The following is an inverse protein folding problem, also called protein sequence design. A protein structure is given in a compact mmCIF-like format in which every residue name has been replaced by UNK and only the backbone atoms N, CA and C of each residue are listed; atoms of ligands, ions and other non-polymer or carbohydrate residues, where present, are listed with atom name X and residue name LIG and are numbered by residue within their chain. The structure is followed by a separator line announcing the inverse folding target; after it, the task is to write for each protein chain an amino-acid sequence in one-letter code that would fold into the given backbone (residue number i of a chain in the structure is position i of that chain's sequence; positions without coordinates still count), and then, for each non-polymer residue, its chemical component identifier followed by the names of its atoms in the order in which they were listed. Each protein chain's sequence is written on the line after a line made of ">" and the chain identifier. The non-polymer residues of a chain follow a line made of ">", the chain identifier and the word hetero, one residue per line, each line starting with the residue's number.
data_IF_615794758115
#
_entry.id   IF_615794758115
#
_cell.length_a   1.000
_cell.length_b   1.000
_cell.length_c   1.000
_cell.angle_alpha   90.00
_cell.angle_beta   90.00
_cell.angle_gamma   90.00
#
_symmetry.space_group_name_H-M   'P 1'
#
loop_
_entity.id
_entity.type
_entity.pdbx_description
1 polymer ?
#
# COMPACT_ATOMS: atom_id res chain seq x y z
N UNK A 1 -10.56 -13.78 1.05
CA UNK A 1 -10.89 -12.74 2.54
C UNK A 1 -10.58 -14.18 3.75
N UNK A 2 -9.94 -13.50 4.59
CA UNK A 2 -9.82 -14.64 5.74
C UNK A 2 -11.21 -14.25 6.73
N UNK A 3 -11.27 -15.29 7.42
CA UNK A 3 -12.84 -15.32 8.11
C UNK A 3 -12.26 -14.60 9.58
N UNK A 4 -12.98 -13.86 10.13
CA UNK A 4 -12.87 -13.08 11.51
C UNK A 4 -14.09 -13.86 12.51
N UNK A 5 -14.63 -15.31 12.38
CA UNK A 5 -15.33 -15.83 13.14
C UNK A 5 -14.55 -15.84 14.71
N UNK A 6 -13.28 -16.42 14.21
CA UNK A 6 -12.56 -16.93 15.80
C UNK A 6 -11.78 -15.79 16.30
N UNK A 7 -11.88 -14.41 16.06
CA UNK A 7 -12.01 -13.13 16.65
C UNK A 7 -13.31 -12.55 17.39
N UNK A 8 -14.34 -13.77 17.34
CA UNK A 8 -15.90 -13.26 17.71
C UNK A 8 -15.64 -14.33 18.71
N UNK A 9 -15.18 -15.25 18.26
CA UNK A 9 -15.98 -16.76 19.25
C UNK A 9 -14.75 -16.92 20.54
N UNK A 10 -13.42 -16.40 20.28
CA UNK A 10 -11.69 -16.62 20.89
C UNK A 10 -11.67 -15.33 21.11
N UNK A 11 -11.71 -14.41 22.39
CA UNK A 11 -10.69 -12.94 22.22
C UNK A 11 -9.43 -13.08 22.24
N UNK A 12 -8.39 -14.55 22.64
CA UNK A 12 -7.53 -14.59 22.72
C UNK A 12 -6.40 -15.29 21.13
N UNK A 13 -7.32 -14.82 20.04
CA UNK A 13 -7.26 -15.35 18.94
C UNK A 13 -6.21 -14.89 18.61
N UNK A 14 -4.90 -15.64 17.99
CA UNK A 14 -3.71 -14.78 16.96
C UNK A 14 -3.92 -14.12 15.92
N UNK A 15 -3.95 -12.54 15.29
CA UNK A 15 -4.45 -12.37 14.53
C UNK A 15 -2.99 -11.20 14.12
N UNK A 16 -2.99 -11.00 12.80
CA UNK A 16 -1.74 -10.19 12.39
C UNK A 16 -1.74 -8.41 12.56
N UNK A 17 -2.92 -8.19 13.05
CA UNK A 17 -3.18 -6.94 13.68
C UNK A 17 -2.71 -5.66 12.44
N UNK A 18 -2.46 -5.96 11.76
CA UNK A 18 -2.28 -5.42 9.94
C UNK A 18 -3.23 -4.96 8.67
N UNK A 19 -4.17 -3.55 8.51
CA UNK A 19 -4.99 -3.73 7.28
C UNK A 19 -4.00 -3.11 6.44
N UNK A 20 -4.07 -3.75 5.35
CA UNK A 20 -3.69 -3.01 3.82
C UNK A 20 -4.76 -2.72 2.91
N UNK A 21 -4.25 -1.50 2.67
CA UNK A 21 -5.06 -0.63 1.59
C UNK A 21 -4.20 -0.22 0.47
N UNK A 22 -5.10 -0.28 -0.76
CA UNK A 22 -4.41 0.36 -2.23
C UNK A 22 -5.11 1.81 -2.83
N UNK A 23 -4.84 2.20 -2.95
CA UNK A 23 -5.16 3.33 -4.01
C UNK A 23 -4.17 3.83 -5.25
N UNK A 24 -4.57 3.37 -6.33
CA UNK A 24 -3.52 3.87 -7.67
C UNK A 24 -2.11 3.51 -7.29
N UNK A 25 -2.05 4.55 -7.40
CA UNK A 25 -0.20 4.91 -7.02
C UNK A 25 0.53 4.44 -5.74
N UNK A 26 -0.83 4.40 -4.51
CA UNK A 26 -0.74 4.11 -3.18
C UNK A 26 -0.64 2.89 -2.72
N UNK A 27 0.46 1.95 -2.12
CA UNK A 27 0.14 0.74 -0.73
C UNK A 27 0.34 1.27 0.25
N UNK A 28 -0.74 1.01 1.11
CA UNK A 28 -0.31 1.18 2.59
C UNK A 28 -0.49 -0.14 3.44
N UNK A 29 -0.33 0.14 4.33
CA UNK A 29 -0.20 -1.20 5.56
C UNK A 29 -0.27 -0.34 6.42
N UNK A 30 -1.24 -0.45 7.74
CA UNK A 30 -1.67 0.05 9.03
C UNK A 30 -1.49 -1.18 10.08
N UNK A 31 -0.48 -0.72 11.17
CA UNK A 31 -0.66 -1.92 12.48
C UNK A 31 -0.94 -1.36 13.53
N UNK A 32 -0.55 -1.59 14.40
CA UNK A 32 -0.61 -0.97 15.83
C UNK A 32 0.12 0.15 16.45
N UNK A 33 1.38 0.35 15.49
CA UNK A 33 2.42 1.09 15.85
C UNK A 33 2.18 2.23 14.62
N UNK A 34 2.17 1.44 13.58
CA UNK A 34 2.53 2.40 12.25
C UNK A 34 1.71 2.37 11.07
N UNK A 35 1.83 3.56 10.42
CA UNK A 35 0.81 3.55 9.39
C UNK A 35 2.15 4.46 8.09
N UNK A 36 2.57 3.24 7.50
CA UNK A 36 3.39 3.27 6.32
C UNK A 36 2.48 3.34 4.75
N UNK A 37 2.56 4.41 4.17
CA UNK A 37 2.05 4.59 2.37
C UNK A 37 2.93 4.47 1.63
N UNK A 38 3.59 3.50 0.90
CA UNK A 38 4.24 3.31 0.03
C UNK A 38 3.98 4.01 -1.47
N UNK A 39 4.91 4.65 -2.00
CA UNK A 39 4.21 5.05 -3.35
C UNK A 39 5.21 4.73 -4.47
N UNK A 40 4.40 4.16 -5.80
CA UNK A 40 5.00 3.70 -6.77
C UNK A 40 6.09 4.70 -7.04
N UNK A 41 7.30 3.55 -7.75
CA UNK A 41 9.01 4.51 -8.04
C UNK A 41 9.05 4.91 -9.09
N UNK A 42 8.57 3.72 -10.19
CA UNK A 42 8.50 3.50 -11.54
C UNK A 42 7.90 4.47 -12.58
N UNK A 43 7.86 5.74 -11.98
CA UNK A 43 7.44 7.17 -12.35
C UNK A 43 8.66 8.33 -12.64
N UNK A 44 8.56 9.48 -13.88
CA UNK A 44 8.83 10.43 -13.72
C UNK A 44 8.65 11.64 -12.91
N UNK A 45 7.93 10.90 -11.49
CA UNK A 45 7.06 11.96 -10.47
C UNK A 45 7.87 11.12 -9.68
N UNK A 46 7.96 12.06 -8.22
CA UNK A 46 9.21 11.83 -7.36
C UNK A 46 8.25 11.96 -6.47
N UNK A 47 7.41 10.54 -6.12
CA UNK A 47 6.60 10.53 -5.06
C UNK A 47 7.05 9.71 -3.97
N UNK A 48 7.19 10.55 -3.07
CA UNK A 48 8.13 10.12 -1.48
C UNK A 48 7.09 9.00 -0.72
N UNK A 49 7.61 8.29 -0.20
CA UNK A 49 6.76 7.44 0.63
C UNK A 49 6.46 8.20 2.05
N UNK A 50 5.75 7.73 2.74
CA UNK A 50 5.21 8.22 4.12
C UNK A 50 4.82 7.23 5.02
N UNK A 51 5.98 7.65 6.18
CA UNK A 51 5.57 6.99 7.66
C UNK A 51 4.96 7.58 8.62
N UNK A 52 3.98 7.17 9.31
CA UNK A 52 3.57 7.44 10.86
C UNK A 52 3.89 6.71 12.11
N UNK A 53 4.19 7.29 13.04
CA UNK A 53 4.15 6.59 14.12
C UNK A 53 2.63 6.89 15.24
N UNK A 54 1.75 5.67 14.89
CA UNK A 54 0.56 5.94 15.62
C UNK A 54 0.39 6.10 17.06
N UNK A 55 1.61 5.53 17.63
CA UNK A 55 1.90 5.71 19.12
C UNK A 55 1.86 7.00 19.87
N UNK A 56 3.02 7.75 19.12
CA UNK A 56 3.71 9.10 19.46
C UNK A 56 3.00 9.91 18.70
N UNK A 57 2.78 9.69 17.99
CA UNK A 57 1.74 11.04 16.67
C UNK A 57 0.61 10.23 16.08
N UNK A 58 -0.63 9.97 16.67
CA UNK A 58 -1.88 9.53 16.73
C UNK A 58 -2.49 10.39 15.54
N UNK A 59 -1.85 11.54 15.26
CA UNK A 59 -3.01 12.52 14.52
C UNK A 59 -1.99 12.82 13.27
N UNK A 60 -0.95 12.13 12.99
CA UNK A 60 -0.61 11.36 11.47
C UNK A 60 0.21 13.42 11.00
N UNK A 61 0.91 13.72 11.77
CA UNK A 61 1.66 15.37 11.35
C UNK A 61 2.97 15.02 11.52
N UNK A 62 3.59 14.30 11.51
CA UNK A 62 4.91 13.99 11.44
C UNK A 62 5.30 12.60 10.55
N UNK A 63 5.79 13.21 9.11
CA UNK A 63 6.51 12.16 8.25
C UNK A 63 7.71 11.66 8.98
N UNK A 64 7.96 10.68 9.14
CA UNK A 64 9.61 10.20 9.14
C UNK A 64 9.75 9.10 8.16
N UNK A 65 9.13 8.99 6.56
CA UNK A 65 9.87 7.99 6.02
C UNK A 65 11.31 8.27 5.44
N UNK A 66 11.63 9.34 5.59
CA UNK A 66 12.91 9.97 5.05
C UNK A 66 14.11 10.58 6.00
N UNK A 67 13.69 10.10 7.36
CA UNK A 67 14.76 9.92 8.68
C UNK A 67 15.15 8.88 8.13
N UNK A 68 17.14 9.06 8.14
CA UNK A 68 17.66 7.32 7.90
C UNK A 68 17.07 6.61 9.25
N UNK A 69 16.55 7.15 10.75
CA UNK A 69 16.59 6.66 11.64
C UNK A 69 15.67 5.50 11.45
N UNK A 70 14.31 5.57 10.78
CA UNK A 70 13.24 4.90 10.36
C UNK A 70 13.29 4.18 9.00
N UNK A 71 14.09 4.10 8.68
CA UNK A 71 14.83 3.41 7.26
C UNK A 71 14.73 1.79 7.29
N UNK A 72 15.44 1.09 8.82
CA UNK A 72 14.69 -0.70 8.59
C UNK A 72 12.91 -0.29 8.78
N UNK A 73 12.24 0.65 9.23
CA UNK A 73 10.86 0.15 9.62
C UNK A 73 10.11 0.63 8.26
N UNK A 74 10.60 1.22 7.49
CA UNK A 74 10.54 1.55 5.82
C UNK A 74 10.71 0.86 5.05
N UNK A 75 11.76 -0.25 5.15
CA UNK A 75 11.99 -1.02 4.44
C UNK A 75 11.47 -2.78 4.82
N UNK A 76 11.35 -2.97 6.22
CA UNK A 76 10.27 -3.67 6.75
C UNK A 76 9.10 -3.87 6.47
N UNK A 77 8.10 -2.92 6.24
CA UNK A 77 6.98 -2.29 5.89
C UNK A 77 6.84 -2.20 4.43
N UNK A 78 7.68 -2.36 3.53
CA UNK A 78 7.69 -2.31 2.29
C UNK A 78 7.50 -3.37 1.80
N UNK A 79 8.33 -4.66 2.33
CA UNK A 79 8.62 -5.90 2.27
C UNK A 79 7.57 -6.78 2.33
N UNK A 80 6.16 -6.59 3.37
CA UNK A 80 5.32 -6.97 4.30
C UNK A 80 4.15 -6.36 2.80
N UNK A 81 4.37 -5.18 3.06
CA UNK A 81 3.09 -4.69 1.37
C UNK A 81 3.24 -5.47 0.48
N UNK A 82 4.69 -5.84 -0.06
CA UNK A 82 5.30 -6.44 -1.47
C UNK A 82 4.88 -8.11 -1.26
N UNK A 83 5.04 -8.66 -0.40
CA UNK A 83 4.55 -9.99 -0.32
C UNK A 83 3.10 -10.04 -0.21
N UNK A 84 2.51 -9.61 0.36
CA UNK A 84 0.85 -9.23 0.80
C UNK A 84 0.05 -9.11 -0.76
N UNK A 85 0.56 -7.83 -1.19
CA UNK A 85 0.23 -7.56 -3.07
C UNK A 85 0.93 -8.55 -4.05
N UNK A 86 1.97 -9.15 -3.99
CA UNK A 86 2.37 -10.25 -4.47
C UNK A 86 1.21 -11.67 -4.23
N UNK A 87 0.57 -12.05 -2.88
CA UNK A 87 0.10 -13.17 -2.34
C UNK A 87 -1.79 -13.27 -3.12
N UNK A 88 -2.16 -11.62 -2.56
CA UNK A 88 -3.96 -10.99 -2.71
C UNK A 88 -3.95 -10.46 -3.87
N UNK A 89 -3.69 -9.94 -5.00
CA UNK A 89 -3.71 -9.43 -6.27
C UNK A 89 -3.87 -10.03 -7.55
N UNK A 90 -5.23 -9.58 -7.93
CA UNK A 90 -6.00 -10.03 -8.95
C UNK A 90 -4.97 -9.35 -10.21
N UNK A 91 -4.07 -10.28 -10.83
CA UNK A 91 -3.19 -9.36 -11.85
C UNK A 91 -3.72 -8.46 -13.02
N UNK A 92 -4.72 -8.87 -13.67
CA UNK A 92 -5.75 -8.32 -14.18
C UNK A 92 -5.74 -6.07 -14.29
N UNK A 93 -6.14 -6.74 -12.25
CA UNK A 93 -6.42 -4.71 -11.68
C UNK A 93 -5.28 -4.84 -10.82
N UNK A 94 -3.91 -5.31 -10.96
CA UNK A 94 -2.78 -5.00 -10.64
C UNK A 94 -1.94 -3.08 -11.45
N UNK A 95 -2.48 -2.47 -11.04
CA UNK A 95 -1.57 -1.04 -11.57
C UNK A 95 -0.42 -0.87 -11.41
N UNK A 96 0.25 -1.81 -10.43
CA UNK A 96 2.06 -1.84 -9.66
C UNK A 96 2.29 -2.91 -10.35
N UNK A 97 1.44 -3.86 -11.32
CA UNK A 97 2.60 -4.45 -12.11
C UNK A 97 1.61 -4.85 -13.76
N UNK A 98 1.60 -3.28 -14.37
CA UNK A 98 0.47 -2.98 -15.78
C UNK A 98 -0.73 -3.86 -16.35
N UNK A 99 -1.24 -3.94 -14.74
CA UNK A 99 -3.00 -4.38 -14.86
C UNK A 99 -3.71 -2.90 -15.60
N UNK A 100 -4.83 -3.20 -15.01
CA UNK A 100 -5.95 -1.95 -15.50
C UNK A 100 -6.44 -1.53 -13.91
N UNK A 101 -7.44 -0.57 -14.32
CA UNK A 101 -8.23 0.16 -13.33
C UNK A 101 -9.79 -0.97 -13.51
N UNK A 102 -10.59 -1.26 -12.37
CA UNK A 102 -11.78 -1.67 -12.73
C UNK A 102 -12.79 -0.69 -12.64
N UNK A 103 -12.75 0.18 -12.66
CA UNK A 103 -14.03 1.34 -13.36
C UNK A 103 -13.56 2.66 -13.79
N UNK A 104 -12.45 3.48 -13.26
CA UNK A 104 -12.03 5.00 -13.48
C UNK A 104 -10.82 5.16 -12.74
N UNK A 105 -10.02 5.72 -13.88
CA UNK A 105 -8.57 6.40 -13.20
C UNK A 105 -8.95 7.98 -13.60
N UNK A 106 -8.69 8.79 -12.30
CA UNK A 106 -8.38 10.30 -12.28
C UNK A 106 -7.15 10.17 -13.04
N UNK A 107 -6.37 9.56 -13.18
CA UNK A 107 -4.97 9.73 -13.35
C UNK A 107 -4.15 8.69 -14.62
N UNK A 108 -4.87 8.55 -15.77
CA UNK A 108 -5.03 7.86 -17.41
C UNK A 108 -3.36 7.74 -17.44
N UNK A 109 -3.04 9.39 -17.42
CA UNK A 109 -1.52 9.74 -18.28
C UNK A 109 -0.19 9.38 -16.95
N UNK A 110 -0.85 8.92 -15.81
CA UNK A 110 0.29 8.18 -14.69
C UNK A 110 0.54 6.45 -15.53
N UNK A 111 -0.39 6.30 -15.71
CA UNK A 111 -0.58 4.81 -15.98
C UNK A 111 -0.18 4.42 -17.59
N UNK A 112 -0.26 5.40 -18.33
CA UNK A 112 0.45 5.28 -19.67
C UNK A 112 1.77 5.69 -19.82
N UNK A 113 1.83 6.52 -18.74
CA UNK A 113 3.73 6.68 -19.04
C UNK A 113 4.39 5.59 -17.90
N UNK A 114 3.70 5.42 -16.93
CA UNK A 114 4.61 3.84 -16.52
C UNK A 114 4.38 2.63 -17.26
N UNK A 115 3.56 2.16 -17.82
CA UNK A 115 3.29 0.99 -18.85
C UNK A 115 2.96 1.25 -20.62
N UNK A 116 2.89 2.36 -20.90
CA UNK A 116 3.49 2.80 -22.56
C UNK A 116 1.89 3.30 -22.45
N UNK A 117 2.21 3.90 -24.00
CA UNK A 117 0.91 4.71 -24.11
C UNK A 117 -0.35 3.46 -25.10
N UNK A 118 0.00 2.48 -25.38
CA UNK A 118 -1.63 1.40 -24.93
C UNK A 118 -1.90 1.27 -23.65
N UNK A 119 -1.58 1.72 -23.03
CA UNK A 119 -2.19 1.09 -21.50
C UNK A 119 -3.61 1.70 -21.40
N UNK A 120 -5.14 1.81 -20.72
CA UNK A 120 -5.83 2.28 -21.11
C UNK A 120 -7.01 1.48 -19.91
N UNK A 121 -7.88 2.10 -19.56
CA UNK A 121 -8.78 1.47 -18.76
C UNK A 121 -10.18 0.61 -19.71
N UNK A 122 -10.12 -0.73 -18.91
CA UNK A 122 -11.24 -1.20 -19.74
C UNK A 122 -12.35 -1.19 -19.10
N UNK A 123 -13.73 -0.46 -20.39
CA UNK A 123 -14.77 -1.06 -20.00
C UNK A 123 -15.84 -1.57 -20.60
#
# INVERSE_FOLDING_TARGET
>A
ARSMRTLIENENSVWDNACFMEQEETRAIRTSQWLFMMRIQNTEYDFKHELYDLVNDPDERVDLAQDPEYADVVSKLSAHLSEYFSDYTNPRWDLWKGGTVKSNSTRPFLWKETWGDSWAPEY
#
